data_IF_274206708430
#
_entry.id   IF_274206708430
#
_cell.length_a   1.000
_cell.length_b   1.000
_cell.length_c   1.000
_cell.angle_alpha   90.00
_cell.angle_beta   90.00
_cell.angle_gamma   90.00
#
_symmetry.space_group_name_H-M   'P 1'
#
loop_
_entity.id
_entity.type
_entity.pdbx_description
1 polymer ?
#
# COMPACT_ATOMS: atom_id res chain seq x y z
N UNK A 1 -41.19 8.39 -21.91
CA UNK A 1 -40.12 9.10 -22.00
C UNK A 1 -38.92 8.53 -20.65
N UNK A 2 -39.84 8.12 -19.80
CA UNK A 2 -39.41 7.42 -18.30
C UNK A 2 -38.01 6.68 -18.67
N UNK A 3 -38.42 5.25 -19.43
CA UNK A 3 -37.85 4.06 -19.29
C UNK A 3 -36.39 4.32 -19.83
N UNK A 4 -35.93 5.24 -20.81
CA UNK A 4 -34.86 5.75 -21.26
C UNK A 4 -33.81 6.19 -19.80
N UNK A 5 -34.89 6.92 -18.86
CA UNK A 5 -33.87 7.34 -17.95
C UNK A 5 -33.44 7.04 -16.91
N UNK A 6 -34.14 5.69 -16.34
CA UNK A 6 -34.18 4.61 -15.63
C UNK A 6 -32.73 4.00 -16.07
N UNK A 7 -32.52 3.28 -17.24
CA UNK A 7 -31.22 2.84 -17.93
C UNK A 7 -29.72 3.45 -17.52
N UNK A 8 -29.75 4.96 -17.78
CA UNK A 8 -29.33 5.70 -17.85
C UNK A 8 -28.26 5.87 -16.27
N UNK A 9 -29.04 5.70 -14.55
CA UNK A 9 -29.11 5.88 -13.70
C UNK A 9 -28.26 4.72 -13.72
N UNK A 10 -29.13 3.87 -14.01
CA UNK A 10 -28.01 2.17 -13.33
C UNK A 10 -26.99 2.00 -13.89
N UNK A 11 -26.77 2.47 -15.12
CA UNK A 11 -25.29 2.76 -15.96
C UNK A 11 -24.70 3.61 -15.04
N UNK A 12 -24.37 4.79 -14.69
CA UNK A 12 -23.93 5.57 -13.94
C UNK A 12 -23.54 5.31 -12.37
N UNK A 13 -24.98 4.17 -11.86
CA UNK A 13 -24.04 3.60 -10.09
C UNK A 13 -23.16 2.38 -10.90
N UNK A 14 -23.17 1.62 -11.58
CA UNK A 14 -22.68 0.58 -12.02
C UNK A 14 -21.12 1.25 -12.07
N UNK A 15 -21.20 2.39 -12.75
CA UNK A 15 -19.55 3.11 -12.82
C UNK A 15 -18.99 3.90 -11.40
N UNK A 16 -19.89 4.73 -10.97
CA UNK A 16 -19.33 4.64 -9.34
C UNK A 16 -19.13 3.90 -8.25
N UNK A 17 -19.54 2.34 -8.51
CA UNK A 17 -19.31 1.21 -7.59
C UNK A 17 -17.71 0.63 -8.29
N UNK A 18 -17.89 0.69 -9.61
CA UNK A 18 -16.37 -0.05 -10.33
C UNK A 18 -14.78 0.92 -9.89
N UNK A 19 -15.16 2.16 -9.66
CA UNK A 19 -14.49 3.49 -9.20
C UNK A 19 -14.16 3.62 -7.68
N UNK A 20 -14.92 3.44 -6.98
CA UNK A 20 -15.04 3.08 -5.67
C UNK A 20 -14.40 2.00 -5.08
N UNK A 21 -14.58 1.17 -5.94
CA UNK A 21 -14.16 -0.63 -5.46
C UNK A 21 -12.65 -0.52 -5.55
N UNK A 22 -12.17 -0.14 -6.37
CA UNK A 22 -10.60 0.37 -6.85
C UNK A 22 -10.25 1.12 -5.54
N UNK A 23 -10.52 2.24 -5.36
CA UNK A 23 -10.67 3.08 -4.04
C UNK A 23 -9.92 2.34 -3.38
N UNK A 24 -11.20 1.34 -3.03
CA UNK A 24 -11.22 0.54 -1.44
C UNK A 24 -10.06 -0.48 -0.99
N UNK A 25 -9.45 -1.34 -2.88
CA UNK A 25 -8.43 -2.03 -2.43
C UNK A 25 -7.18 -1.71 -2.06
N UNK A 26 -7.34 -0.41 -2.53
CA UNK A 26 -5.38 0.62 -2.22
C UNK A 26 -5.33 0.43 -3.94
N UNK A 27 -6.31 0.86 -4.54
CA UNK A 27 -6.02 0.94 -6.33
C UNK A 27 -6.45 1.75 -6.64
N UNK A 28 -6.25 3.37 -6.53
CA UNK A 28 -6.67 4.63 -6.97
C UNK A 28 -6.35 5.00 -8.29
N UNK A 29 -7.62 5.41 -9.04
CA UNK A 29 -8.18 5.93 -10.63
C UNK A 29 -7.67 4.97 -11.45
N UNK A 30 -8.67 4.67 -12.14
CA UNK A 30 -8.91 3.97 -13.26
C UNK A 30 -8.48 4.96 -14.46
N UNK A 31 -7.35 5.15 -15.05
CA UNK A 31 -7.14 6.47 -16.26
C UNK A 31 -7.83 5.99 -17.45
N UNK A 32 -8.31 4.68 -17.69
CA UNK A 32 -9.07 4.28 -18.55
C UNK A 32 -10.72 3.51 -18.29
N UNK A 33 -11.12 3.87 -19.65
CA UNK A 33 -12.75 2.93 -19.52
C UNK A 33 -12.97 2.03 -19.85
N UNK A 34 -11.84 1.36 -19.89
CA UNK A 34 -11.46 -0.58 -20.05
C UNK A 34 -11.65 -0.96 -18.64
N UNK A 35 -11.74 -0.09 -17.04
CA UNK A 35 -11.91 -1.12 -16.44
C UNK A 35 -11.10 -2.01 -15.76
N UNK A 36 -9.42 -1.87 -16.31
CA UNK A 36 -7.96 -2.39 -15.63
C UNK A 36 -7.83 -0.85 -14.72
N UNK A 37 -7.46 -1.53 -13.55
CA UNK A 37 -7.07 -0.97 -12.55
C UNK A 37 -5.39 -1.19 -12.81
N UNK A 38 -4.52 -0.20 -12.78
CA UNK A 38 -3.15 -0.64 -13.00
C UNK A 38 -2.83 -0.31 -11.26
N UNK A 39 -1.67 -1.13 -10.73
CA UNK A 39 -1.10 -1.20 -9.03
C UNK A 39 -0.61 -0.51 -9.36
N UNK A 40 -1.02 0.63 -8.44
CA UNK A 40 -0.12 2.11 -7.84
C UNK A 40 1.32 1.59 -7.76
N UNK A 41 2.11 1.86 -8.66
CA UNK A 41 3.84 1.62 -8.27
C UNK A 41 3.85 2.23 -6.77
N UNK A 42 4.48 1.21 -6.25
CA UNK A 42 4.94 0.96 -4.84
C UNK A 42 5.77 2.19 -4.30
N UNK A 43 5.71 2.94 -3.30
CA UNK A 43 6.30 4.38 -2.70
C UNK A 43 7.63 3.60 -2.28
N UNK A 44 8.52 4.74 -2.07
CA UNK A 44 9.92 4.23 -1.23
C UNK A 44 9.88 3.75 -0.65
N UNK A 45 9.34 3.90 0.66
CA UNK A 45 8.74 3.20 1.89
C UNK A 45 8.49 1.44 2.14
N UNK A 46 8.07 0.86 0.81
CA UNK A 46 7.27 0.00 0.64
C UNK A 46 8.77 -1.19 0.27
N UNK A 47 9.65 -0.21 -0.22
CA UNK A 47 11.29 -1.30 -0.06
C UNK A 47 11.75 -1.68 1.02
N UNK A 48 11.78 -1.10 1.82
CA UNK A 48 12.03 -1.18 3.16
C UNK A 48 11.72 -1.71 4.47
N UNK A 49 11.87 -2.72 5.54
CA UNK A 49 11.54 -3.21 7.13
C UNK A 49 12.39 -2.52 8.09
N UNK A 50 11.89 -2.57 9.19
CA UNK A 50 12.47 -2.21 10.21
C UNK A 50 13.36 -3.63 10.66
N UNK A 51 14.63 -3.26 10.25
CA UNK A 51 15.94 -4.43 10.87
C UNK A 51 15.65 -4.95 12.53
N UNK A 52 15.30 -6.70 12.67
CA UNK A 52 15.09 -7.06 13.84
C UNK A 52 13.75 -6.91 13.70
N UNK A 53 12.71 -6.78 13.03
CA UNK A 53 11.16 -7.03 13.30
C UNK A 53 10.79 -7.55 12.06
N UNK A 54 9.82 -8.23 12.63
CA UNK A 54 9.38 -9.06 11.53
C UNK A 54 8.10 -7.87 10.65
N UNK A 55 7.64 -8.18 9.44
CA UNK A 55 6.45 -7.86 9.17
C UNK A 55 5.04 -8.74 9.81
N UNK A 56 4.47 -7.62 10.11
CA UNK A 56 3.27 -8.05 10.32
C UNK A 56 2.46 -9.21 9.99
N UNK A 57 2.30 -10.35 10.16
CA UNK A 57 1.64 -11.17 9.47
C UNK A 57 0.00 -11.18 10.50
N UNK A 58 -0.84 -11.68 9.25
CA UNK A 58 -2.71 -11.79 9.31
C UNK A 58 -2.49 -12.84 10.43
N UNK A 59 -1.66 -13.90 10.10
CA UNK A 59 -1.32 -15.33 11.34
C UNK A 59 -1.34 -14.74 12.68
N UNK A 60 -0.40 -13.70 12.54
CA UNK A 60 -0.13 -13.44 14.36
C UNK A 60 -1.62 -12.63 14.97
N UNK A 61 -2.48 -12.26 14.48
CA UNK A 61 -3.69 -12.01 14.89
C UNK A 61 -4.91 -13.00 14.30
N UNK A 62 -4.72 -13.77 13.78
CA UNK A 62 -6.07 -14.71 13.75
C UNK A 62 -6.45 -15.37 15.48
N UNK A 63 -8.15 -15.75 15.43
CA UNK A 63 -8.55 -15.92 16.37
C UNK A 63 -9.17 -17.33 15.69
N UNK A 64 -9.24 -18.45 17.13
CA UNK A 64 -10.18 -20.08 16.69
C UNK A 64 -11.35 -19.46 16.52
N UNK A 65 -12.53 -20.03 15.57
CA UNK A 65 -13.66 -19.50 16.26
C UNK A 65 -14.06 -21.04 16.37
N UNK A 66 -15.33 -21.20 16.82
CA UNK A 66 -16.26 -22.63 17.50
C UNK A 66 -16.59 -23.66 16.33
N UNK A 67 -16.73 -23.04 15.49
CA UNK A 67 -17.01 -24.01 13.92
C UNK A 67 -15.75 -24.72 12.93
N UNK A 68 -14.51 -24.51 13.81
CA UNK A 68 -13.84 -24.49 13.01
C UNK A 68 -12.71 -23.62 12.34
N UNK A 69 -13.52 -22.20 12.12
CA UNK A 69 -12.97 -21.73 11.23
C UNK A 69 -12.38 -20.43 12.22
N UNK A 70 -11.40 -19.83 11.33
CA UNK A 70 -10.47 -18.31 11.93
C UNK A 70 -11.04 -17.02 11.54
N UNK A 71 -11.42 -16.09 12.28
CA UNK A 71 -11.36 -14.69 12.09
C UNK A 71 -10.08 -14.39 12.46
N UNK A 72 -10.08 -12.88 12.24
CA UNK A 72 -8.51 -11.99 12.66
C UNK A 72 -9.24 -10.72 13.07
N UNK A 73 -8.10 -10.49 14.22
CA UNK A 73 -8.23 -9.22 14.91
C UNK A 73 -8.26 -8.18 14.55
N UNK A 74 -9.04 -7.72 13.09
CA UNK A 74 -8.87 -6.74 12.33
C UNK A 74 -8.23 -5.09 12.82
N UNK A 75 -8.78 -4.61 14.30
CA UNK A 75 -8.88 -3.45 14.74
C UNK A 75 -7.38 -3.51 15.28
N UNK A 76 -6.80 -4.84 15.74
CA UNK A 76 -5.65 -4.66 16.62
C UNK A 76 -4.16 -5.46 15.08
N UNK A 77 -4.65 -5.61 14.23
CA UNK A 77 -3.68 -5.83 13.12
C UNK A 77 -3.47 -4.59 12.33
N UNK A 78 -4.55 -3.48 12.39
CA UNK A 78 -4.65 -2.31 11.61
C UNK A 78 -3.80 -2.08 12.59
N UNK A 79 -3.93 -1.35 13.97
CA UNK A 79 -3.61 -0.75 14.79
C UNK A 79 -2.43 -0.66 14.16
N UNK A 80 -1.34 -2.27 14.71
CA UNK A 80 -0.44 -2.58 14.80
C UNK A 80 0.39 -2.43 13.17
N UNK A 81 -0.28 -2.71 11.99
CA UNK A 81 0.31 -2.09 10.59
C UNK A 81 0.11 -0.59 10.86
N UNK A 82 -0.53 -0.02 11.11
CA UNK A 82 0.14 1.61 11.43
C UNK A 82 0.69 2.16 12.17
N UNK A 83 1.12 1.75 13.43
CA UNK A 83 2.05 1.77 13.90
C UNK A 83 3.46 1.66 13.46
N UNK A 84 3.48 0.10 12.62
CA UNK A 84 4.95 -0.52 12.16
C UNK A 84 5.31 0.81 10.99
N UNK A 85 3.91 1.10 10.06
CA UNK A 85 3.92 2.15 9.19
C UNK A 85 4.59 3.92 9.32
N UNK A 86 4.06 4.28 10.54
CA UNK A 86 4.35 5.31 11.07
C UNK A 86 5.98 5.46 12.03
N UNK A 87 6.65 4.22 12.34
CA UNK A 87 7.86 4.13 12.42
C UNK A 87 8.38 3.88 11.70
N UNK A 88 8.33 3.49 10.70
CA UNK A 88 8.62 3.65 8.90
C UNK A 88 8.92 4.68 8.56
N UNK A 89 7.99 5.31 8.40
CA UNK A 89 8.01 7.09 8.30
C UNK A 89 8.94 7.65 9.06
N UNK A 90 8.91 7.73 10.01
CA UNK A 90 9.99 8.67 11.59
C UNK A 90 11.19 8.21 10.71
N UNK A 91 11.50 7.42 10.81
CA UNK A 91 13.12 6.84 10.02
C UNK A 91 13.78 7.63 8.42
N UNK A 92 12.63 7.58 7.92
CA UNK A 92 12.64 8.39 6.55
C UNK A 92 12.76 9.59 7.29
N UNK A 93 12.36 10.33 7.99
CA UNK A 93 12.03 11.69 7.91
C UNK A 93 13.48 12.18 8.39
N UNK A 94 14.20 11.25 9.78
CA UNK A 94 15.02 11.39 10.32
C UNK A 94 16.29 11.39 9.09
N UNK A 95 16.03 11.13 8.24
CA UNK A 95 17.25 11.37 6.88
C UNK A 95 16.68 12.16 5.98
N UNK A 96 16.02 13.30 6.39
CA UNK A 96 15.34 13.95 5.29
C UNK A 96 14.67 13.51 4.34
N UNK A 97 14.52 11.99 3.79
CA UNK A 97 14.27 11.16 2.59
C UNK A 97 12.77 11.55 2.69
N UNK A 98 11.95 11.63 1.34
CA UNK A 98 10.54 11.54 1.03
C UNK A 98 10.20 10.45 0.50
N UNK A 99 9.63 9.73 1.77
CA UNK A 99 9.21 8.21 1.84
C UNK A 99 8.09 8.10 0.64
N UNK A 100 7.12 9.32 0.22
CA UNK A 100 5.75 9.25 -0.92
C UNK A 100 6.51 9.00 -2.01
N UNK A 101 7.83 9.30 -2.64
CA UNK A 101 8.08 8.73 -3.75
C UNK A 101 8.14 7.85 -4.37
N UNK A 102 7.41 8.28 -6.06
CA UNK A 102 6.53 6.76 -6.77
C UNK A 102 7.07 7.35 -8.11
N UNK A 103 8.58 8.33 -8.70
CA UNK A 103 8.82 9.02 -9.41
C UNK A 103 9.80 8.17 -10.94
N UNK A 104 9.61 6.31 -10.64
CA UNK A 104 9.76 5.67 -11.36
C UNK A 104 10.99 5.02 -11.13
N UNK A 105 11.94 6.47 -10.98
CA UNK A 105 13.60 6.06 -10.87
C UNK A 105 14.13 5.17 -9.73
N UNK A 106 15.30 4.71 -9.98
CA UNK A 106 15.83 3.78 -9.31
C UNK A 106 15.66 4.56 -7.82
N UNK A 107 15.47 3.66 -6.44
CA UNK A 107 15.79 4.44 -5.32
C UNK A 107 16.97 5.27 -4.97
N UNK A 108 18.38 4.18 -5.29
CA UNK A 108 19.59 4.80 -5.22
C UNK A 108 19.92 5.82 -5.95
N UNK A 109 19.37 6.15 -7.10
CA UNK A 109 19.59 7.61 -8.16
C UNK A 109 18.96 9.05 -7.26
N UNK A 110 17.73 8.28 -7.01
CA UNK A 110 16.53 9.15 -5.66
C UNK A 110 17.29 10.06 -4.73
N UNK A 111 17.99 8.93 -4.06
CA UNK A 111 18.30 9.23 -2.80
C UNK A 111 19.94 9.47 -2.11
N UNK A 112 20.09 8.86 -3.40
CA UNK A 112 21.76 8.43 -3.27
C UNK A 112 22.35 7.28 -2.56
N UNK A 113 23.74 6.91 -2.61
CA UNK A 113 24.61 6.12 -1.45
C UNK A 113 23.90 6.44 -0.06
N UNK A 114 24.53 8.11 0.07
CA UNK A 114 24.44 8.05 1.35
C UNK A 114 23.24 8.02 2.02
N UNK A 115 22.12 8.48 1.17
CA UNK A 115 20.26 8.18 1.40
C UNK A 115 20.28 7.07 2.28
N UNK A 116 21.06 5.82 0.85
CA UNK A 116 20.68 4.53 1.76
C UNK A 116 21.12 4.06 2.95
N UNK A 117 22.89 4.63 3.15
CA UNK A 117 23.08 4.24 4.24
C UNK A 117 22.40 5.08 5.73
N UNK A 118 22.22 6.47 5.28
CA UNK A 118 21.39 6.52 6.46
C UNK A 118 20.21 5.77 6.92
N UNK A 119 19.15 5.11 5.88
CA UNK A 119 18.25 4.15 6.10
C UNK A 119 18.75 3.46 6.82
N UNK A 120 19.77 2.24 6.75
CA UNK A 120 20.27 1.61 7.01
C UNK A 120 21.20 1.93 8.37
N UNK A 121 21.62 2.96 8.65
CA UNK A 121 21.76 3.27 10.07
C UNK A 121 20.67 3.86 11.40
N UNK A 122 19.42 3.99 10.54
CA UNK A 122 17.91 4.27 11.19
C UNK A 122 17.60 2.87 11.75
N UNK A 123 18.41 1.79 11.54
CA UNK A 123 17.78 0.27 11.18
C UNK A 123 16.66 0.11 10.39
N UNK A 124 16.85 0.45 9.41
CA UNK A 124 15.60 -0.36 7.79
C UNK A 124 17.05 -0.76 7.42
N UNK A 125 16.28 -1.63 6.44
CA UNK A 125 16.80 -2.87 5.58
C UNK A 125 15.67 -2.93 4.42
N UNK A 126 16.98 -3.19 3.40
CA UNK A 126 16.04 -3.28 1.91
C UNK A 126 15.41 -4.62 1.59
N UNK A 127 14.20 -4.74 1.62
CA UNK A 127 13.10 -6.27 1.95
C UNK A 127 13.66 -6.60 0.17
N UNK A 128 12.57 -7.67 -0.17
CA UNK A 128 12.80 -8.28 -1.23
C UNK A 128 12.23 -7.64 -2.13
N UNK A 129 11.53 -6.52 -2.35
CA UNK A 129 10.84 -6.05 -3.19
C UNK A 129 11.51 -5.27 -4.63
N UNK A 130 11.56 -6.03 -5.58
CA UNK A 130 12.11 -5.78 -6.75
C UNK A 130 11.86 -4.00 -7.57
N UNK A 131 12.52 -3.24 -7.53
CA UNK A 131 12.33 -2.19 -8.11
C UNK A 131 11.83 -1.87 -9.66
N UNK A 132 11.84 -3.28 -10.01
CA UNK A 132 10.81 -3.36 -11.41
C UNK A 132 9.93 -3.10 -11.48
N UNK A 133 8.72 -3.41 -9.95
CA UNK A 133 7.62 -3.04 -9.89
C UNK A 133 7.29 -1.53 -9.73
N UNK A 134 8.38 -0.59 -9.63
CA UNK A 134 8.09 0.78 -9.80
C UNK A 134 8.13 1.13 -11.23
N UNK A 135 8.53 0.64 -11.84
CA UNK A 135 8.85 1.02 -13.24
C UNK A 135 7.31 0.64 -14.39
#
# INVERSE_FOLDING_TARGET
MEIRVIKYTATAALFAFTVAGCRLAGWYECSSLSGWCKPRKPAAIDFWDIGGESPLSLEDYEIPLSDGNRSVRANEYESAQKSYFYRKIGKFEACGLDWRTRDGKPLVERFKQEGFDCLEKQGLRRNGLSERVRW
#
